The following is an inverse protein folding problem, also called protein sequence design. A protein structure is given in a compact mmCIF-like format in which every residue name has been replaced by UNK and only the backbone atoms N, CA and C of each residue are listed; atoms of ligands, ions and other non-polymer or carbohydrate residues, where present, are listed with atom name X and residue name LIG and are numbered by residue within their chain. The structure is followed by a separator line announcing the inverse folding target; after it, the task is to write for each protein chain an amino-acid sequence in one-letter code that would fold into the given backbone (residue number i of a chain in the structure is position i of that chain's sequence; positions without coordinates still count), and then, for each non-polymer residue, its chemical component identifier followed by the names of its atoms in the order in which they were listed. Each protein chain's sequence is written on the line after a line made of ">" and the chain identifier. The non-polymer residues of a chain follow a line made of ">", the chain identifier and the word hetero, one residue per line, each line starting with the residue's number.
data_IF_099763864867
#
_entry.id   IF_099763864867
#
_cell.length_a   1.000
_cell.length_b   1.000
_cell.length_c   1.000
_cell.angle_alpha   90.00
_cell.angle_beta   90.00
_cell.angle_gamma   90.00
#
_symmetry.space_group_name_H-M   'P 1'
#
loop_
_entity.id
_entity.type
_entity.pdbx_description
1 polymer ?
#
# COMPACT_ATOMS: atom_id res chain seq x y z
N UNK A 1 37.81 -6.06 16.34
CA UNK A 1 37.83 -5.55 15.09
C UNK A 1 36.51 -5.82 13.90
N UNK A 2 35.38 -5.45 14.44
CA UNK A 2 34.32 -5.92 13.26
C UNK A 2 34.51 -5.92 11.52
N UNK A 3 34.64 -6.82 11.15
CA UNK A 3 35.01 -7.25 9.37
C UNK A 3 34.13 -6.00 8.41
N UNK A 4 32.94 -5.32 9.29
CA UNK A 4 31.87 -4.97 8.47
C UNK A 4 31.47 -3.60 8.49
N UNK A 5 31.45 -2.56 7.87
CA UNK A 5 30.94 -1.29 8.48
C UNK A 5 29.69 -1.21 9.27
N UNK A 6 29.59 -0.14 10.40
CA UNK A 6 28.43 -0.13 10.99
C UNK A 6 26.80 -0.47 10.63
N UNK A 7 26.92 0.59 9.10
CA UNK A 7 25.85 0.78 8.28
C UNK A 7 25.64 -1.06 7.54
N UNK A 8 26.79 -1.40 7.39
CA UNK A 8 26.07 -3.13 6.45
C UNK A 8 25.60 -3.59 8.10
N UNK A 9 26.11 -3.76 8.79
CA UNK A 9 25.87 -4.66 10.17
C UNK A 9 24.07 -4.44 10.29
N UNK A 10 23.98 -2.73 10.83
CA UNK A 10 22.22 -2.47 10.65
C UNK A 10 21.36 -2.91 9.57
N UNK A 11 21.85 -2.52 8.60
CA UNK A 11 21.51 -3.08 7.22
C UNK A 11 20.86 -4.57 7.33
N UNK A 12 22.00 -5.38 7.55
CA UNK A 12 21.70 -7.02 7.58
C UNK A 12 20.96 -7.39 8.81
N UNK A 13 21.14 -6.74 10.01
CA UNK A 13 20.26 -6.70 10.85
C UNK A 13 18.50 -6.84 10.67
N UNK A 14 18.51 -5.27 10.25
CA UNK A 14 16.84 -4.93 10.13
C UNK A 14 16.68 -5.81 8.80
N UNK A 15 17.06 -6.11 7.82
CA UNK A 15 16.64 -7.03 6.83
C UNK A 15 16.71 -8.80 6.89
N UNK A 16 17.08 -8.88 7.86
CA UNK A 16 17.18 -10.64 8.68
C UNK A 16 16.16 -10.73 9.79
N UNK A 17 15.28 -9.72 10.23
CA UNK A 17 14.22 -9.62 11.32
C UNK A 17 13.38 -9.67 10.25
N UNK A 18 13.21 -8.51 9.22
CA UNK A 18 12.01 -8.46 8.29
C UNK A 18 11.55 -10.33 7.70
N UNK A 19 13.09 -10.84 7.28
CA UNK A 19 12.81 -12.33 6.98
C UNK A 19 12.34 -12.90 7.59
N UNK A 20 12.53 -13.13 9.15
CA UNK A 20 12.40 -13.33 10.16
C UNK A 20 10.99 -14.00 10.33
N UNK A 21 10.27 -12.42 10.43
CA UNK A 21 8.48 -12.46 10.38
C UNK A 21 8.00 -12.88 9.36
N UNK A 22 8.45 -13.04 8.08
CA UNK A 22 7.75 -13.89 7.42
C UNK A 22 7.76 -14.82 7.48
N UNK A 23 9.32 -15.90 8.12
CA UNK A 23 9.30 -17.46 7.91
C UNK A 23 8.19 -17.56 9.43
N UNK A 24 8.34 -16.93 10.26
CA UNK A 24 7.17 -17.57 11.55
C UNK A 24 6.25 -17.25 11.34
N UNK A 25 5.32 -15.98 10.33
CA UNK A 25 4.47 -16.03 10.15
C UNK A 25 4.28 -17.55 8.89
N UNK A 26 4.70 -17.47 8.02
CA UNK A 26 4.16 -19.17 6.90
C UNK A 26 4.64 -20.19 7.69
N UNK A 27 5.76 -20.34 8.74
CA UNK A 27 5.50 -21.85 9.72
C UNK A 27 4.62 -21.95 10.32
N UNK A 28 4.14 -20.89 10.85
CA UNK A 28 3.07 -20.64 11.65
C UNK A 28 1.74 -21.20 11.02
N UNK A 29 1.35 -20.72 9.87
CA UNK A 29 -0.05 -21.05 9.47
C UNK A 29 0.14 -22.86 8.35
N UNK A 30 1.67 -23.32 8.14
CA UNK A 30 1.70 -24.30 7.89
C UNK A 30 1.63 -25.19 8.61
N UNK A 31 2.51 -25.36 9.84
CA UNK A 31 2.91 -26.60 10.44
C UNK A 31 1.83 -26.41 11.91
N UNK A 32 1.05 -25.57 12.12
CA UNK A 32 0.23 -25.57 13.01
C UNK A 32 -1.22 -25.57 12.92
N UNK A 33 -2.30 -26.42 13.35
CA UNK A 33 -3.71 -26.17 13.54
C UNK A 33 -4.44 -25.28 13.71
N UNK A 34 -5.66 -24.85 13.47
CA UNK A 34 -6.50 -23.60 13.19
C UNK A 34 -6.36 -23.24 14.95
N UNK A 35 -6.41 -24.11 15.63
CA UNK A 35 -6.80 -23.61 17.01
C UNK A 35 -5.47 -23.81 18.17
N UNK A 36 -4.15 -24.28 17.35
CA UNK A 36 -2.70 -24.27 17.88
C UNK A 36 -2.22 -23.27 19.04
N UNK A 37 -2.46 -23.53 20.12
CA UNK A 37 -1.83 -22.54 21.23
C UNK A 37 -0.40 -21.68 20.70
N UNK A 38 0.43 -21.81 19.91
CA UNK A 38 1.62 -21.69 19.04
C UNK A 38 1.13 -20.69 18.35
N UNK A 39 -0.24 -20.41 18.27
CA UNK A 39 -0.10 -19.13 17.17
C UNK A 39 -0.17 -17.78 17.53
N UNK A 40 -0.78 -17.41 19.31
CA UNK A 40 -0.54 -15.83 19.64
C UNK A 40 0.60 -16.12 20.03
N UNK A 41 1.86 -16.95 20.47
CA UNK A 41 3.23 -16.82 20.69
C UNK A 41 3.96 -16.15 19.28
N UNK A 42 3.45 -17.11 18.17
CA UNK A 42 4.10 -16.42 16.73
C UNK A 42 3.66 -14.80 15.92
N UNK A 43 2.33 -14.20 16.54
CA UNK A 43 1.94 -13.39 16.58
C UNK A 43 2.68 -12.59 17.28
N UNK A 44 3.27 -12.72 18.72
CA UNK A 44 3.59 -12.14 19.59
C UNK A 44 5.81 -11.76 19.23
N UNK A 45 5.78 -12.96 18.30
CA UNK A 45 7.46 -12.88 17.94
C UNK A 45 7.21 -11.82 16.55
N UNK A 46 6.46 -11.91 15.96
CA UNK A 46 6.58 -11.51 14.62
C UNK A 46 6.36 -9.37 14.79
N UNK A 47 5.48 -9.17 16.38
CA UNK A 47 5.06 -7.79 16.52
C UNK A 47 6.68 -7.42 16.90
N UNK A 48 7.29 -8.28 18.10
CA UNK A 48 8.28 -7.84 18.89
C UNK A 48 9.76 -7.47 17.87
N UNK A 49 9.53 -8.68 16.51
CA UNK A 49 10.62 -8.23 15.57
C UNK A 49 9.81 -6.94 14.93
N UNK A 50 8.69 -6.75 14.49
CA UNK A 50 8.37 -5.60 13.91
C UNK A 50 8.56 -4.31 14.97
N UNK A 51 8.69 -4.16 15.76
CA UNK A 51 9.25 -3.09 17.24
C UNK A 51 10.46 -2.90 17.33
N UNK A 52 11.16 -3.82 16.80
CA UNK A 52 13.03 -3.65 17.23
C UNK A 52 13.42 -3.62 15.99
N UNK A 53 13.19 -3.68 14.67
CA UNK A 53 13.16 -2.79 13.60
C UNK A 53 13.01 -1.67 13.50
N UNK A 54 11.36 -1.06 13.97
CA UNK A 54 11.75 0.11 13.99
C UNK A 54 12.42 0.78 15.03
N UNK A 55 12.75 0.47 16.27
CA UNK A 55 13.56 0.90 17.45
C UNK A 55 15.47 0.59 16.51
N UNK A 56 15.93 -0.10 15.86
CA UNK A 56 16.78 -0.06 15.41
C UNK A 56 17.00 0.99 14.29
N UNK A 57 15.92 1.07 12.99
CA UNK A 57 15.88 2.32 12.05
C UNK A 57 15.81 3.02 12.80
N UNK A 58 15.27 3.82 13.84
CA UNK A 58 15.04 5.32 14.48
C UNK A 58 16.21 5.47 14.82
N UNK A 59 17.05 4.62 15.38
CA UNK A 59 18.43 4.70 16.51
C UNK A 59 19.60 4.93 15.57
N UNK A 60 19.60 3.99 14.48
CA UNK A 60 20.61 4.15 13.79
C UNK A 60 20.52 4.49 12.12
N UNK A 61 19.47 5.34 12.51
CA UNK A 61 18.86 6.42 11.57
C UNK A 61 20.14 6.31 10.34
N UNK A 62 21.25 7.43 10.68
CA UNK A 62 22.31 7.24 10.15
C UNK A 62 22.93 6.30 9.04
N UNK A 63 23.19 5.60 9.44
CA UNK A 63 23.62 4.63 9.05
C UNK A 63 22.60 3.47 8.05
N UNK A 64 21.59 3.93 8.07
CA UNK A 64 20.83 2.87 6.94
C UNK A 64 20.26 3.69 6.13
N UNK A 65 20.09 3.09 4.79
CA UNK A 65 19.60 3.99 3.60
C UNK A 65 18.50 4.17 3.47
N UNK A 66 17.92 5.51 3.11
CA UNK A 66 16.55 5.93 3.72
C UNK A 66 15.79 4.86 2.95
N UNK A 67 16.14 4.63 1.21
CA UNK A 67 14.87 3.69 0.99
C UNK A 67 15.16 2.09 1.68
N UNK A 68 15.90 1.69 2.19
CA UNK A 68 15.94 0.62 2.98
C UNK A 68 15.33 0.29 4.60
N UNK A 69 15.20 1.66 4.98
CA UNK A 69 14.87 1.86 5.96
C UNK A 69 13.09 1.98 6.02
N UNK A 70 12.96 2.61 5.13
CA UNK A 70 11.17 2.88 4.72
C UNK A 70 10.93 1.24 4.13
N UNK A 71 11.88 0.76 3.75
CA UNK A 71 10.76 -0.39 2.72
C UNK A 71 10.35 -1.86 4.19
N UNK A 72 11.74 -1.65 5.02
CA UNK A 72 11.70 -2.86 6.08
C UNK A 72 10.65 -2.76 7.23
N UNK A 73 10.65 -0.99 7.61
CA UNK A 73 9.42 -0.71 8.33
C UNK A 73 8.41 -0.95 8.12
N UNK A 74 7.80 -0.35 6.79
CA UNK A 74 6.54 -0.75 5.99
C UNK A 74 6.77 -2.30 6.11
N UNK A 75 7.02 -2.89 5.64
CA UNK A 75 7.26 -4.24 5.32
C UNK A 75 6.78 -5.21 6.43
N UNK A 76 7.41 -4.54 7.87
CA UNK A 76 7.48 -5.02 9.35
C UNK A 76 5.96 -5.10 9.59
N UNK A 77 5.55 -3.79 9.30
CA UNK A 77 4.24 -3.21 9.99
C UNK A 77 2.53 -3.82 8.98
N UNK A 78 3.06 -4.10 7.60
CA UNK A 78 2.43 -4.97 6.83
C UNK A 78 2.02 -6.92 7.41
N UNK A 79 3.23 -6.72 7.93
CA UNK A 79 3.19 -8.21 8.15
C UNK A 79 2.76 -8.71 9.59
N UNK A 80 2.98 -7.52 10.24
CA UNK A 80 2.33 -7.59 11.92
C UNK A 80 0.48 -7.57 11.23
N UNK A 81 0.00 -7.33 10.25
CA UNK A 81 -1.07 -6.64 10.28
C UNK A 81 -1.85 -7.99 9.57
N UNK A 82 -1.03 -8.34 8.64
CA UNK A 82 -1.23 -9.79 7.73
C UNK A 82 -1.37 -10.93 8.65
N UNK A 83 -0.18 -10.90 10.07
CA UNK A 83 -0.23 -12.19 10.44
C UNK A 83 -1.77 -11.93 11.38
N UNK A 84 -2.77 -11.13 11.72
CA UNK A 84 -3.57 -11.34 12.13
C UNK A 84 -4.17 -11.77 10.99
N UNK A 85 -4.75 -11.30 10.33
CA UNK A 85 -5.53 -11.70 8.80
C UNK A 85 -5.08 -13.60 8.97
N UNK A 86 -4.21 -13.68 8.67
CA UNK A 86 -3.95 -14.93 8.73
C UNK A 86 -4.07 -15.91 9.78
N UNK A 87 -3.62 -16.19 10.76
CA UNK A 87 -3.16 -16.78 12.36
C UNK A 87 -4.62 -16.87 12.74
N UNK A 88 -5.43 -15.09 12.83
CA UNK A 88 -6.52 -15.38 14.01
C UNK A 88 -8.08 -15.01 13.25
N UNK A 89 -7.87 -13.89 11.86
CA UNK A 89 -9.21 -14.14 11.55
C UNK A 89 -9.51 -15.27 10.27
N UNK A 90 -8.83 -15.19 9.79
CA UNK A 90 -9.10 -16.47 8.46
C UNK A 90 -8.50 -18.05 9.09
N UNK A 91 -7.87 -18.12 9.96
CA UNK A 91 -7.27 -19.19 10.20
C UNK A 91 -6.46 -19.90 9.49
N UNK A 92 -6.25 -19.83 8.36
CA UNK A 92 -5.30 -20.49 7.48
C UNK A 92 -4.72 -21.78 7.51
N UNK A 93 -4.69 -22.58 7.16
CA UNK A 93 -4.15 -23.94 7.57
C UNK A 93 -3.40 -24.36 6.51
N UNK A 94 -2.11 -25.16 5.71
CA UNK A 94 -1.76 -26.02 5.08
C UNK A 94 -3.14 -27.22 4.64
N UNK A 95 -3.19 -27.90 5.56
CA UNK A 95 -4.12 -28.90 5.47
C UNK A 95 -5.13 -28.75 5.03
N UNK A 96 -6.42 -27.69 4.91
CA UNK A 96 -7.42 -27.17 4.54
C UNK A 96 -7.00 -26.70 2.82
N UNK A 97 -6.09 -26.13 3.11
CA UNK A 97 -5.66 -25.92 1.64
C UNK A 97 -5.44 -26.88 0.42
N UNK A 98 -4.71 -28.11 1.05
CA UNK A 98 -4.52 -29.39 0.66
C UNK A 98 -5.80 -30.09 -0.16
N UNK A 99 -6.61 -29.86 1.25
CA UNK A 99 -8.14 -30.76 0.98
C UNK A 99 -9.27 -29.65 -0.61
N UNK A 100 -8.88 -28.13 0.19
CA UNK A 100 -9.50 -27.41 -1.41
C UNK A 100 -8.85 -28.09 -2.59
N UNK A 101 -7.48 -28.18 -2.64
CA UNK A 101 -6.90 -28.80 -4.09
C UNK A 101 -6.99 -30.45 -4.64
N UNK A 102 -7.62 -30.78 -4.04
CA UNK A 102 -8.06 -32.12 -4.15
C UNK A 102 -8.97 -32.02 -5.44
N UNK A 103 -8.00 -32.68 -6.67
CA UNK A 103 -8.77 -32.65 -7.73
C UNK A 103 -8.18 -31.19 -8.92
N UNK A 104 -7.56 -30.53 -7.96
CA UNK A 104 -6.93 -29.63 -8.91
C UNK A 104 -5.67 -29.71 -8.97
N UNK A 105 -4.86 -29.94 -10.14
CA UNK A 105 -3.73 -30.15 -10.43
C UNK A 105 -2.56 -29.37 -10.18
N UNK A 106 -1.81 -29.15 -8.92
CA UNK A 106 -0.77 -28.35 -8.88
C UNK A 106 0.50 -29.66 -7.90
N UNK A 107 1.49 -29.69 -8.75
CA UNK A 107 2.34 -30.49 -8.63
C UNK A 107 3.56 -29.62 -8.59
N UNK A 108 4.17 -29.16 -7.15
CA UNK A 108 5.05 -28.38 -7.32
C UNK A 108 6.34 -29.25 -6.11
N UNK A 109 7.35 -29.45 -6.21
CA UNK A 109 8.58 -29.87 -5.64
C UNK A 109 8.40 -29.36 -4.21
N UNK A 110 8.05 -30.13 -2.80
CA UNK A 110 7.47 -29.60 -1.39
C UNK A 110 6.97 -28.62 -1.15
N UNK A 111 5.67 -28.99 -1.37
CA UNK A 111 4.28 -28.23 -1.88
C UNK A 111 4.19 -27.29 -0.15
N UNK A 112 4.41 -28.49 0.61
CA UNK A 112 4.78 -27.65 2.37
C UNK A 112 4.82 -26.78 2.27
N UNK A 113 6.32 -26.99 2.13
CA UNK A 113 7.64 -25.69 2.33
C UNK A 113 7.25 -24.61 1.13
N UNK A 114 6.76 -24.58 0.30
CA UNK A 114 6.26 -23.82 -0.59
C UNK A 114 5.04 -23.07 0.13
N UNK A 115 4.01 -23.80 0.51
CA UNK A 115 2.75 -23.04 0.72
C UNK A 115 3.58 -22.10 2.29
N UNK A 116 4.47 -22.68 3.19
CA UNK A 116 5.07 -21.82 3.96
C UNK A 116 5.71 -20.79 3.81
N UNK A 117 6.47 -20.50 2.30
CA UNK A 117 7.76 -19.39 2.07
C UNK A 117 6.45 -18.35 1.30
N UNK A 118 5.16 -18.93 0.69
CA UNK A 118 4.10 -18.15 -0.42
C UNK A 118 3.28 -17.45 0.60
N UNK A 119 2.80 -17.99 1.51
CA UNK A 119 1.28 -17.95 2.12
C UNK A 119 2.12 -16.10 2.67
N UNK A 120 2.76 -16.03 2.89
CA UNK A 120 2.97 -14.39 3.72
C UNK A 120 2.67 -13.31 3.15
N UNK A 121 3.99 -13.66 1.67
CA UNK A 121 3.36 -12.48 0.18
C UNK A 121 2.40 -12.86 -0.65
N UNK A 122 1.47 -13.68 -0.63
CA UNK A 122 0.26 -14.03 -1.36
C UNK A 122 -0.57 -12.81 -0.58
N UNK A 123 -0.74 -11.79 -0.90
CA UNK A 123 -1.75 -10.90 0.22
C UNK A 123 -3.01 -10.86 -0.31
N UNK A 124 -3.19 -11.38 -1.97
CA UNK A 124 -4.91 -11.26 -2.11
C UNK A 124 -4.86 -13.04 -2.07
N UNK A 125 -3.82 -13.75 -1.69
CA UNK A 125 -4.34 -15.23 -1.66
C UNK A 125 -4.43 -15.91 -2.96
N UNK A 126 -4.30 -15.48 -3.92
CA UNK A 126 -4.60 -16.05 -5.40
C UNK A 126 -3.90 -17.32 -5.20
N UNK A 127 -5.15 -18.44 -6.27
CA UNK A 127 -4.48 -19.88 -5.66
C UNK A 127 -4.88 -20.46 -4.63
N UNK A 128 -5.63 -20.66 -3.88
CA UNK A 128 -5.94 -20.67 -2.43
C UNK A 128 -7.42 -20.43 -2.05
N UNK A 129 -8.69 -21.40 -1.50
CA UNK A 129 -9.67 -20.72 -0.84
C UNK A 129 -9.84 -19.40 -0.08
N UNK A 130 -8.75 -18.92 0.44
CA UNK A 130 -8.92 -17.74 0.86
C UNK A 130 -9.35 -16.47 -0.10
N UNK A 131 -8.60 -16.42 -0.99
CA UNK A 131 -8.98 -15.71 -2.51
C UNK A 131 -9.84 -14.45 -2.49
N UNK A 132 -9.13 -13.18 -2.29
CA UNK A 132 -10.04 -11.83 -2.37
C UNK A 132 -11.30 -11.91 -3.69
N UNK A 133 -11.84 -11.17 -3.38
CA UNK A 133 -12.90 -10.57 -4.51
C UNK A 133 -12.84 -8.91 -4.65
N UNK A 134 -13.11 -8.60 -5.86
CA UNK A 134 -12.73 -9.19 -7.40
C UNK A 134 -11.27 -9.61 -7.29
N UNK A 135 -11.14 -10.35 -7.81
CA UNK A 135 -9.90 -10.42 -8.84
C UNK A 135 -10.06 -10.27 -10.85
N UNK A 136 -9.04 -9.42 -10.83
CA UNK A 136 -8.69 -8.88 -12.10
C UNK A 136 -8.59 -9.73 -13.17
N UNK A 137 -9.28 -9.59 -14.17
CA UNK A 137 -9.10 -10.65 -15.54
C UNK A 137 -7.72 -9.67 -16.00
N UNK A 138 -7.24 -10.81 -16.95
CA UNK A 138 -5.93 -10.22 -17.81
C UNK A 138 -7.69 -10.36 -19.09
N UNK A 139 -6.13 -8.96 -20.07
CA UNK A 139 -7.29 -8.94 -21.35
C UNK A 139 -7.85 -10.12 -22.21
N UNK A 140 -9.31 -10.12 -22.24
CA UNK A 140 -10.21 -11.20 -22.72
C UNK A 140 -10.29 -11.95 -21.97
N UNK A 141 -10.09 -12.06 -20.61
CA UNK A 141 -10.12 -13.18 -19.44
C UNK A 141 -9.40 -14.12 -19.91
N UNK A 142 -8.29 -14.19 -21.06
CA UNK A 142 -7.11 -15.03 -20.85
C UNK A 142 -5.77 -14.65 -20.64
N UNK A 143 -5.45 -16.12 -19.86
CA UNK A 143 -4.06 -16.04 -19.27
C UNK A 143 -3.13 -16.12 -20.63
N UNK A 144 -1.54 -14.73 -20.61
CA UNK A 144 -0.96 -15.04 -21.71
C UNK A 144 0.10 -16.05 -21.46
N UNK A 145 0.53 -16.78 -22.55
CA UNK A 145 1.90 -17.27 -22.13
C UNK A 145 3.02 -17.00 -21.90
N UNK A 146 3.60 -17.50 -20.83
CA UNK A 146 4.83 -17.12 -20.48
C UNK A 146 5.62 -15.94 -20.97
N UNK A 147 6.42 -16.06 -22.35
CA UNK A 147 7.08 -15.34 -23.41
C UNK A 147 6.22 -13.98 -23.10
N UNK A 148 5.17 -13.91 -23.37
CA UNK A 148 3.94 -13.04 -23.71
C UNK A 148 3.67 -12.02 -22.65
N UNK A 149 3.16 -12.91 -21.14
CA UNK A 149 3.47 -11.98 -20.15
C UNK A 149 4.86 -11.48 -19.91
N UNK A 150 6.08 -11.75 -19.91
CA UNK A 150 6.78 -11.10 -19.54
C UNK A 150 7.16 -9.64 -20.13
N UNK A 151 7.37 -9.76 -21.75
CA UNK A 151 6.73 -8.98 -22.77
C UNK A 151 5.97 -7.94 -22.20
N UNK A 152 4.77 -8.46 -22.03
CA UNK A 152 4.25 -7.48 -21.80
C UNK A 152 4.27 -6.22 -20.43
N UNK A 153 4.73 -7.08 -19.33
CA UNK A 153 4.92 -6.67 -18.22
C UNK A 153 6.28 -5.76 -18.52
N UNK A 154 7.14 -6.31 -18.86
CA UNK A 154 8.49 -5.53 -19.28
C UNK A 154 8.18 -4.13 -20.34
N UNK A 155 7.42 -3.91 -21.43
CA UNK A 155 6.89 -3.10 -21.93
C UNK A 155 5.84 -1.95 -21.44
N UNK A 156 5.67 -2.82 -20.21
CA UNK A 156 4.38 -1.60 -18.98
C UNK A 156 5.21 -1.08 -18.46
N UNK A 157 6.48 -1.57 -17.92
CA UNK A 157 7.10 -0.90 -17.08
C UNK A 157 7.89 0.46 -17.97
N UNK A 158 8.50 -0.23 -19.13
CA UNK A 158 9.20 0.90 -19.82
C UNK A 158 7.76 2.13 -20.46
N UNK A 159 7.48 1.36 -20.67
CA UNK A 159 5.82 2.88 -21.66
C UNK A 159 5.42 3.58 -20.47
N UNK A 160 5.36 3.01 -19.05
CA UNK A 160 5.28 3.78 -17.76
C UNK A 160 6.27 4.91 -17.78
N UNK A 161 7.20 4.29 -17.09
CA UNK A 161 8.22 5.24 -16.70
C UNK A 161 8.69 6.03 -17.57
N UNK A 162 8.72 6.09 -19.34
CA UNK A 162 8.99 6.53 -20.20
C UNK A 162 7.65 8.08 -20.38
N UNK A 163 6.12 7.37 -20.18
CA UNK A 163 5.51 8.48 -20.42
C UNK A 163 5.17 9.62 -19.13
N UNK A 164 6.18 8.70 -18.12
CA UNK A 164 5.95 9.77 -17.15
C UNK A 164 7.20 10.67 -16.52
N UNK A 165 8.37 10.19 -16.83
CA UNK A 165 9.60 11.01 -17.53
C UNK A 165 8.84 11.96 -18.49
N UNK A 166 8.41 12.43 -19.60
CA UNK A 166 8.30 12.66 -20.50
C UNK A 166 6.96 14.10 -19.77
N UNK A 167 5.96 13.03 -19.04
CA UNK A 167 5.25 14.21 -18.45
C UNK A 167 5.38 15.51 -17.25
N UNK A 168 6.64 15.05 -16.87
CA UNK A 168 6.94 15.96 -15.71
C UNK A 168 8.29 16.85 -16.16
N UNK A 169 8.68 16.25 -17.78
CA UNK A 169 9.73 16.85 -18.52
C UNK A 169 8.63 18.05 -18.73
N UNK A 170 7.33 17.94 -19.82
CA UNK A 170 6.52 18.82 -20.03
C UNK A 170 6.31 19.93 -19.04
N UNK A 171 6.10 19.74 -18.04
CA UNK A 171 5.16 20.49 -16.42
C UNK A 171 6.71 21.15 -16.12
N UNK A 172 7.68 20.82 -16.58
CA UNK A 172 8.74 21.50 -15.63
C UNK A 172 9.23 22.58 -16.96
N UNK A 173 9.10 21.92 -18.60
CA UNK A 173 8.94 22.88 -19.66
C UNK A 173 8.04 24.40 -19.65
N UNK A 174 6.92 23.57 -19.35
CA UNK A 174 5.52 24.53 -19.62
C UNK A 174 5.36 25.31 -18.22
N UNK A 175 6.24 25.80 -17.45
CA UNK A 175 6.60 26.00 -16.19
C UNK A 175 5.42 25.83 -15.03
N UNK A 176 5.04 24.51 -15.37
CA UNK A 176 3.76 24.42 -14.60
C UNK A 176 3.67 23.84 -13.07
N UNK A 177 4.70 23.09 -13.10
CA UNK A 177 5.45 22.87 -11.58
C UNK A 177 6.73 23.79 -10.90
N UNK A 178 6.44 24.46 -9.70
CA UNK A 178 7.95 25.34 -9.95
C UNK A 178 8.96 24.59 -9.52
N UNK A 179 10.07 25.43 -10.24
CA UNK A 179 11.38 24.95 -10.05
C UNK A 179 11.55 24.07 -8.80
N UNK A 180 12.62 23.25 -8.86
CA UNK A 180 12.49 22.11 -7.64
C UNK A 180 13.30 23.36 -6.73
N UNK A 181 13.80 24.41 -6.66
CA UNK A 181 14.38 25.13 -5.57
C UNK A 181 13.30 25.74 -4.97
N UNK A 182 12.47 26.08 -5.86
CA UNK A 182 11.01 26.83 -5.29
C UNK A 182 9.95 25.95 -4.44
N UNK A 183 9.87 24.67 -5.02
CA UNK A 183 9.33 23.56 -4.25
C UNK A 183 9.89 23.79 -3.07
N UNK A 184 10.87 22.82 -2.71
CA UNK A 184 11.78 22.79 -1.64
C UNK A 184 11.99 24.23 -0.90
N UNK A 185 11.62 25.19 -1.22
CA UNK A 185 11.37 26.85 -0.33
C UNK A 185 10.09 26.78 0.20
N UNK A 186 8.93 26.25 -0.16
CA UNK A 186 7.61 25.82 -0.10
C UNK A 186 7.47 25.20 0.93
N UNK A 187 7.89 24.09 0.43
CA UNK A 187 7.72 22.91 1.53
C UNK A 187 8.52 23.02 2.86
N UNK A 188 10.04 23.48 2.70
CA UNK A 188 10.59 23.89 3.99
C UNK A 188 10.09 24.19 4.91
N UNK A 189 9.41 26.20 4.49
CA UNK A 189 8.89 26.87 5.08
C UNK A 189 7.12 26.92 5.17
N UNK A 190 6.65 25.55 5.00
CA UNK A 190 5.69 24.96 5.40
C UNK A 190 3.74 25.62 4.98
N UNK A 191 4.83 26.57 3.47
CA UNK A 191 3.58 27.35 3.02
C UNK A 191 2.99 26.63 1.94
N UNK A 192 2.82 25.05 1.80
CA UNK A 192 1.69 24.79 1.07
C UNK A 192 1.27 23.76 2.07
N UNK A 193 1.37 23.71 3.31
CA UNK A 193 0.78 23.31 4.23
C UNK A 193 -0.54 24.00 4.86
N UNK A 194 -0.42 25.17 4.48
CA UNK A 194 -1.74 26.39 5.10
C UNK A 194 -2.83 26.05 3.77
N UNK A 195 -3.94 26.59 4.10
CA UNK A 195 -4.99 26.61 2.85
C UNK A 195 -4.62 27.90 2.19
N UNK A 196 -4.10 28.01 1.12
CA UNK A 196 -4.16 28.95 0.50
C UNK A 196 -4.92 29.05 -0.74
N UNK A 197 -6.11 29.47 -0.72
CA UNK A 197 -7.21 29.59 -1.81
C UNK A 197 -6.60 30.54 -3.03
N UNK A 198 -5.94 31.20 -3.38
CA UNK A 198 -5.14 31.66 -4.44
C UNK A 198 -5.39 30.82 -5.79
N UNK A 199 -5.65 31.17 -6.77
CA UNK A 199 -5.31 30.26 -7.84
C UNK A 199 -4.26 30.02 -8.55
N UNK A 200 -3.22 30.45 -8.29
CA UNK A 200 -2.29 30.12 -8.56
C UNK A 200 -1.58 28.89 -7.64
N UNK A 201 -1.72 29.20 -6.14
CA UNK A 201 -1.33 28.20 -5.40
C UNK A 201 -2.14 26.96 -4.94
N UNK A 202 -3.52 27.07 -5.05
CA UNK A 202 -3.81 25.87 -5.80
C UNK A 202 -4.04 25.31 -6.95
N UNK A 203 -3.34 25.27 -8.02
CA UNK A 203 -3.06 25.26 -9.07
C UNK A 203 -1.81 24.36 -8.61
N UNK A 204 -0.76 24.97 -8.15
CA UNK A 204 0.49 24.32 -7.74
C UNK A 204 0.44 23.01 -6.96
N UNK A 205 -0.66 23.10 -5.70
CA UNK A 205 -1.10 21.94 -4.99
C UNK A 205 -1.54 20.73 -5.41
N UNK A 206 -2.68 21.21 -6.71
CA UNK A 206 -3.10 20.37 -7.05
C UNK A 206 -2.52 19.33 -7.90
N UNK A 207 -1.60 20.15 -8.97
CA UNK A 207 -0.48 19.59 -9.81
C UNK A 207 0.19 18.86 -9.12
N UNK A 208 0.80 19.27 -7.88
CA UNK A 208 1.97 18.56 -7.47
C UNK A 208 1.16 17.55 -6.34
N UNK A 209 -0.09 17.50 -5.78
CA UNK A 209 -0.68 16.47 -5.36
C UNK A 209 -0.42 15.14 -6.13
N UNK A 210 -1.47 15.68 -7.50
CA UNK A 210 -1.43 14.57 -8.37
C UNK A 210 -0.51 14.05 -8.98
N UNK A 211 0.78 14.85 -9.23
CA UNK A 211 1.79 14.07 -9.91
C UNK A 211 2.68 13.16 -8.83
N UNK A 212 2.58 13.51 -7.25
CA UNK A 212 2.64 12.37 -6.22
C UNK A 212 2.12 11.56 -6.32
N UNK A 213 0.65 11.53 -6.56
CA UNK A 213 -0.29 10.01 -6.47
C UNK A 213 0.06 9.56 -7.81
N UNK A 214 0.52 9.80 -8.74
CA UNK A 214 0.65 9.20 -9.62
C UNK A 214 2.38 8.40 -9.66
N UNK A 215 3.02 9.12 -9.57
CA UNK A 215 4.10 8.43 -9.10
C UNK A 215 4.50 7.60 -8.35
N UNK A 216 3.33 7.25 -7.15
CA UNK A 216 3.17 6.44 -6.00
C UNK A 216 2.73 4.84 -6.42
N UNK A 217 1.78 5.68 -7.61
CA UNK A 217 0.68 4.42 -8.13
C UNK A 217 1.78 3.57 -9.36
N UNK A 218 2.39 4.31 -9.66
CA UNK A 218 3.56 3.95 -10.78
C UNK A 218 4.27 3.02 -10.36
N UNK A 219 4.97 3.48 -9.00
CA UNK A 219 5.71 2.36 -8.10
C UNK A 219 5.63 1.27 -7.60
N UNK A 220 3.89 1.24 -7.40
CA UNK A 220 3.15 0.29 -7.30
C UNK A 220 3.22 -0.90 -8.22
N UNK A 221 3.25 -0.24 -9.08
CA UNK A 221 3.04 -0.76 -10.71
C UNK A 221 4.26 -1.53 -10.44
N UNK A 222 5.43 -1.09 -10.66
CA UNK A 222 6.72 -1.48 -11.14
C UNK A 222 7.10 -2.68 -10.31
N UNK A 223 6.90 -2.32 -8.96
CA UNK A 223 7.28 -3.18 -8.32
C UNK A 223 6.69 -4.59 -8.16
N UNK A 224 4.87 -4.29 -8.55
CA UNK A 224 4.72 -5.53 -8.58
C UNK A 224 5.01 -6.32 -9.96
N UNK A 225 5.27 -5.43 -11.25
CA UNK A 225 5.48 -6.09 -12.55
C UNK A 225 7.05 -6.66 -12.48
N UNK A 226 7.84 -5.75 -11.83
CA UNK A 226 9.39 -6.46 -11.29
C UNK A 226 9.69 -7.95 -10.91
N UNK A 227 8.46 -8.30 -9.29
CA UNK A 227 8.51 -9.44 -8.71
C UNK A 227 7.86 -10.55 -9.92
N UNK A 228 6.85 -9.68 -10.47
CA UNK A 228 6.40 -11.14 -11.38
C UNK A 228 6.70 -11.15 -12.67
N UNK A 229 7.93 -10.34 -13.10
CA UNK A 229 8.86 -10.96 -14.35
C UNK A 229 9.45 -11.65 -13.87
N UNK A 230 10.24 -11.42 -11.85
CA UNK A 230 11.34 -12.37 -11.69
C UNK A 230 11.20 -13.90 -11.09
N UNK A 231 9.63 -13.97 -10.67
CA UNK A 231 9.37 -15.16 -10.23
C UNK A 231 9.18 -15.86 -11.77
N UNK A 232 7.93 -15.39 -12.43
CA UNK A 232 7.96 -16.30 -13.85
C UNK A 232 9.03 -16.29 -14.54
N UNK A 233 10.26 -15.75 -14.58
CA UNK A 233 11.46 -15.79 -15.63
C UNK A 233 12.46 -16.96 -14.53
N UNK A 234 12.06 -17.11 -13.17
CA UNK A 234 13.04 -17.86 -12.85
C UNK A 234 12.40 -19.22 -12.32
N UNK A 235 10.82 -19.38 -13.30
CA UNK A 235 9.89 -20.81 -12.97
C UNK A 235 9.34 -20.92 -11.33
N UNK A 236 8.99 -19.79 -10.18
CA UNK A 236 9.17 -19.85 -9.17
C UNK A 236 7.08 -20.24 -9.21
N UNK A 237 6.73 -18.92 -10.11
CA UNK A 237 5.35 -19.04 -10.62
C UNK A 237 5.19 -19.30 -11.81
N UNK A 238 3.53 -19.39 -12.39
CA UNK A 238 3.53 -19.28 -13.66
C UNK A 238 2.67 -17.68 -13.96
N UNK A 239 2.22 -17.19 -14.92
CA UNK A 239 1.32 -16.05 -14.94
C UNK A 239 -0.25 -16.04 -14.44
N UNK A 240 -0.45 -17.15 -14.26
CA UNK A 240 -1.66 -17.06 -13.90
C UNK A 240 -1.92 -16.71 -12.11
N UNK A 241 -0.80 -16.60 -11.43
CA UNK A 241 -0.37 -16.47 -9.98
C UNK A 241 -0.16 -14.90 -9.79
N UNK A 242 -0.03 -14.24 -11.02
CA UNK A 242 0.12 -12.73 -11.22
C UNK A 242 -0.93 -12.02 -12.13
N UNK A 243 -2.51 -11.82 -11.23
CA UNK A 243 -3.59 -11.05 -12.26
C UNK A 243 -3.37 -9.77 -11.90
N UNK A 244 -3.79 -8.81 -13.10
CA UNK A 244 -3.88 -7.56 -12.55
C UNK A 244 -4.64 -7.20 -10.74
N UNK A 245 -3.87 -6.16 -10.16
CA UNK A 245 -4.27 -6.13 -8.42
C UNK A 245 -5.14 -5.15 -8.69
N UNK A 246 -5.40 -4.08 -9.87
CA UNK A 246 -6.50 -3.32 -10.04
C UNK A 246 -7.41 -3.23 -10.73
N UNK A 247 -8.44 -2.39 -10.28
CA UNK A 247 -9.11 -2.48 -11.98
C UNK A 247 -8.98 -1.71 -12.97
N UNK A 248 -9.57 -1.06 -13.77
CA UNK A 248 -9.56 -0.21 -14.49
C UNK A 248 -9.65 1.63 -14.09
N UNK A 249 -8.45 2.41 -14.52
CA UNK A 249 -8.88 3.89 -13.91
C UNK A 249 -10.34 4.43 -14.23
N UNK A 250 -11.11 3.42 -15.21
CA UNK A 250 -12.15 4.21 -15.84
C UNK A 250 -13.27 3.91 -15.00
N UNK A 251 -13.05 3.07 -13.64
CA UNK A 251 -13.85 2.57 -12.51
C UNK A 251 -13.80 4.18 -11.53
N UNK A 252 -12.12 4.59 -11.47
CA UNK A 252 -12.25 5.40 -10.13
C UNK A 252 -12.84 6.84 -10.31
N UNK A 253 -13.92 6.59 -10.46
CA UNK A 253 -14.88 8.36 -10.31
C UNK A 253 -15.18 8.12 -9.03
N UNK A 254 -14.98 7.50 -8.42
CA UNK A 254 -15.90 7.90 -6.69
C UNK A 254 -14.49 7.49 -5.70
N UNK A 255 -14.29 8.23 -4.89
CA UNK A 255 -13.66 7.89 -3.24
C UNK A 255 -13.84 6.17 -2.90
N UNK A 256 -15.10 5.92 -2.88
CA UNK A 256 -15.39 4.63 -2.49
C UNK A 256 -14.63 3.36 -3.49
N UNK A 257 -14.81 4.14 -4.82
CA UNK A 257 -14.76 3.35 -6.04
C UNK A 257 -12.94 3.31 -6.21
N UNK A 258 -12.25 4.34 -5.94
CA UNK A 258 -10.78 4.65 -6.15
C UNK A 258 -10.34 3.50 -5.21
N UNK A 259 -10.50 3.70 -3.73
CA UNK A 259 -10.19 2.88 -2.39
C UNK A 259 -10.47 1.29 -2.33
N UNK A 260 -11.91 0.95 -3.28
CA UNK A 260 -12.48 -0.17 -3.34
C UNK A 260 -11.96 -0.93 -4.79
N UNK A 261 -11.39 -0.43 -5.16
CA UNK A 261 -11.28 -1.24 -6.77
C UNK A 261 -9.87 -0.75 -7.54
N UNK A 262 -8.91 0.12 -7.18
CA UNK A 262 -8.32 0.95 -7.90
C UNK A 262 -7.15 0.66 -7.37
N UNK A 263 -7.10 1.66 -5.89
CA UNK A 263 -5.78 2.16 -5.23
C UNK A 263 -5.35 0.61 -4.00
N UNK A 264 -4.26 0.01 -3.86
CA UNK A 264 -3.60 -0.53 -2.88
C UNK A 264 -4.47 -2.04 -2.90
N UNK A 265 -5.05 -2.93 -3.99
CA UNK A 265 -5.71 -3.59 -3.97
C UNK A 265 -5.29 -4.80 -3.72
N UNK A 266 -3.36 -5.44 -3.54
CA UNK A 266 -2.60 -6.06 -2.49
C UNK A 266 -2.95 -5.94 -1.24
N UNK A 267 -3.74 -5.36 -0.52
CA UNK A 267 -3.65 -5.07 0.84
C UNK A 267 -5.00 -4.97 1.97
N UNK A 268 -6.01 -5.61 0.35
CA UNK A 268 -7.59 -5.22 1.25
C UNK A 268 -7.74 -6.33 2.11
N UNK A 269 -6.95 -7.57 1.80
CA UNK A 269 -7.01 -8.97 2.76
C UNK A 269 -7.05 -8.30 4.30
N UNK A 270 -6.06 -8.06 4.29
CA UNK A 270 -5.66 -8.11 5.75
C UNK A 270 -6.46 -6.54 6.83
N UNK A 271 -6.10 -5.34 5.87
CA UNK A 271 -6.62 -4.38 6.62
C UNK A 271 -8.34 -4.38 6.66
N UNK A 272 -9.26 -5.82 5.78
CA UNK A 272 -10.70 -5.54 6.15
C UNK A 272 -10.72 -6.76 7.34
N UNK A 273 -9.22 -7.71 7.11
CA UNK A 273 -9.58 -8.39 8.26
C UNK A 273 -9.46 -8.01 9.76
N UNK A 274 -8.63 -7.10 9.67
CA UNK A 274 -7.54 -6.42 11.17
C UNK A 274 -9.24 -5.62 11.53
N UNK A 275 -9.95 -4.67 10.63
CA UNK A 275 -11.23 -4.42 11.07
C UNK A 275 -12.57 -5.16 11.60
N UNK A 276 -12.74 -6.70 11.34
CA UNK A 276 -13.54 -7.62 11.49
C UNK A 276 -12.96 -7.74 12.86
N UNK A 277 -11.59 -8.17 13.36
CA UNK A 277 -11.43 -8.88 14.27
C UNK A 277 -11.48 -7.95 15.55
N UNK A 278 -11.58 -6.67 15.13
CA UNK A 278 -11.82 -5.40 16.24
C UNK A 278 -13.08 -5.43 16.61
N UNK A 279 -14.54 -5.25 15.13
CA UNK A 279 -15.63 -5.47 15.44
C UNK A 279 -15.99 -6.80 16.17
N UNK A 280 -15.61 -7.88 15.98
CA UNK A 280 -16.24 -9.22 16.34
C UNK A 280 -15.68 -8.68 17.65
N UNK A 281 -15.09 -8.14 18.95
CA UNK A 281 -14.68 -8.29 19.27
C UNK A 281 -15.68 -7.45 20.48
N UNK A 282 -16.27 -6.49 19.79
CA UNK A 282 -17.59 -5.59 20.32
C UNK A 282 -18.76 -6.97 21.08
N UNK A 283 -18.96 -6.54 22.19
CA UNK A 283 -20.20 -7.74 23.52
C UNK A 283 -21.39 -6.99 22.52
N UNK A 284 -21.98 -6.37 22.29
CA UNK A 284 -23.00 -5.90 21.31
C UNK A 284 -23.39 -5.33 19.70
N UNK A 285 -24.64 -6.12 19.51
CA UNK A 285 -24.73 -5.84 17.98
C UNK A 285 -24.94 -4.42 17.59
N UNK A 286 -24.28 -4.01 16.56
CA UNK A 286 -24.24 -2.95 16.25
C UNK A 286 -25.18 -2.44 15.32
N UNK A 287 -25.57 -1.75 14.55
CA UNK A 287 -26.57 -1.24 14.08
C UNK A 287 -25.86 -1.08 12.29
N UNK A 288 -26.44 -1.90 11.21
CA UNK A 288 -25.71 -2.02 10.12
C UNK A 288 -25.14 -0.67 9.94
N UNK A 289 -25.42 0.27 9.66
CA UNK A 289 -24.89 1.65 9.14
C UNK A 289 -23.69 1.71 9.70
N UNK A 290 -23.43 1.69 10.84
CA UNK A 290 -22.82 1.85 11.85
C UNK A 290 -21.61 1.04 11.70
N UNK A 291 -21.57 -0.24 11.99
CA UNK A 291 -20.73 -1.61 11.54
C UNK A 291 -20.29 -1.31 10.93
N UNK A 292 -21.07 -0.34 9.11
CA UNK A 292 -20.50 -0.45 8.05
C UNK A 292 -19.30 0.83 8.32
N UNK A 293 -19.96 1.71 8.28
CA UNK A 293 -18.57 2.95 8.77
C UNK A 293 -17.30 2.83 9.77
N UNK A 294 -17.72 2.06 11.03
CA UNK A 294 -16.71 1.67 11.88
C UNK A 294 -15.85 1.10 11.31
N UNK A 295 -16.37 -0.19 10.28
CA UNK A 295 -15.36 -1.17 9.47
C UNK A 295 -14.51 -0.63 8.40
N UNK A 296 -15.17 0.54 7.88
CA UNK A 296 -14.31 1.94 6.67
C UNK A 296 -13.00 2.35 7.64
N UNK A 297 -13.78 3.24 8.70
CA UNK A 297 -12.69 4.00 9.80
C UNK A 297 -11.52 2.88 10.25
N UNK A 298 -11.70 1.49 10.73
CA UNK A 298 -10.76 0.87 11.20
C UNK A 298 -10.13 -0.01 10.01
N UNK A 299 -10.53 -0.01 9.00
CA UNK A 299 -9.39 -0.37 7.87
C UNK A 299 -8.51 0.95 7.34
N UNK A 300 -9.17 2.02 7.44
CA UNK A 300 -8.01 3.11 7.00
C UNK A 300 -7.44 3.71 8.38
N UNK A 301 -7.38 3.55 9.39
CA UNK A 301 -6.97 3.56 10.97
C UNK A 301 -5.83 2.76 10.37
N UNK A 302 -5.98 1.18 10.44
CA UNK A 302 -4.60 0.11 10.47
C UNK A 302 -3.52 0.30 9.49
N UNK A 303 -4.27 1.46 8.10
CA UNK A 303 -3.58 1.64 6.95
C UNK A 303 -2.54 2.91 7.44
N UNK A 304 -3.35 3.66 8.31
CA UNK A 304 -2.59 4.97 8.13
C UNK A 304 -1.55 4.79 9.63
N UNK A 305 -1.59 3.54 10.48
CA UNK A 305 -0.40 2.97 11.83
C UNK A 305 0.76 2.80 10.82
N UNK A 306 -0.02 1.40 9.88
CA UNK A 306 1.45 1.52 8.59
C UNK A 306 2.35 2.75 7.42
N UNK A 307 1.69 3.35 7.29
CA UNK A 307 2.03 4.95 7.28
C UNK A 307 2.94 5.73 8.29
N UNK A 308 2.21 5.86 9.25
CA UNK A 308 2.58 6.30 10.69
C UNK A 308 4.02 6.18 10.80
N UNK A 309 4.27 4.39 10.85
CA UNK A 309 5.32 3.69 11.23
C UNK A 309 6.83 3.82 10.35
N UNK A 310 5.91 3.73 9.14
CA UNK A 310 6.68 4.43 7.87
C UNK A 310 7.57 5.81 7.86
N UNK A 311 6.52 6.93 7.82
CA UNK A 311 6.71 7.93 8.26
C UNK A 311 8.09 8.19 9.36
N UNK A 312 7.95 7.82 10.27
CA UNK A 312 9.07 7.64 11.73
C UNK A 312 10.58 6.96 10.78
N UNK A 313 9.88 5.62 10.25
CA UNK A 313 11.37 5.09 9.71
C UNK A 313 12.27 6.03 8.75
N UNK A 314 11.74 6.60 7.70
CA UNK A 314 12.13 7.51 6.59
C UNK A 314 12.78 8.97 7.56
N UNK A 315 12.21 8.90 8.43
CA UNK A 315 12.77 10.28 9.49
C UNK A 315 11.88 11.26 9.57
N UNK A 316 10.26 11.20 9.23
CA UNK A 316 9.44 12.31 9.57
C UNK A 316 9.23 12.48 11.29
N UNK A 317 8.94 13.47 11.99
CA UNK A 317 8.56 13.34 12.87
C UNK A 317 7.01 12.70 13.80
N UNK A 318 7.16 12.48 14.88
CA UNK A 318 5.81 12.40 15.00
C UNK A 318 5.32 13.53 15.02
N UNK A 319 5.01 14.95 15.60
CA UNK A 319 4.40 16.00 15.33
C UNK A 319 4.29 16.57 13.82
N UNK A 320 4.96 15.53 13.11
CA UNK A 320 4.72 16.65 11.34
C UNK A 320 3.52 15.59 10.85
N UNK A 321 3.66 14.38 10.99
CA UNK A 321 2.85 13.25 10.20
C UNK A 321 1.78 13.31 10.18
N UNK A 322 1.28 13.36 8.51
CA UNK A 322 0.07 13.53 8.26
C UNK A 322 -0.86 12.26 8.14
N UNK A 323 0.21 11.10 8.59
CA UNK A 323 -0.41 9.67 7.86
C UNK A 323 -1.84 9.59 8.83
N UNK A 324 -2.27 9.38 9.89
CA UNK A 324 -3.24 9.32 10.78
C UNK A 324 -4.27 10.01 10.48
N UNK A 325 -4.20 11.27 9.96
CA UNK A 325 -5.61 12.21 9.42
C UNK A 325 -5.92 11.86 7.97
N UNK A 326 -4.77 11.87 7.71
CA UNK A 326 -5.09 11.72 6.14
C UNK A 326 -5.43 10.21 5.35
N UNK A 327 -5.75 9.32 6.64
CA UNK A 327 -6.42 7.60 5.96
C UNK A 327 -7.78 7.64 6.88
N UNK A 328 -7.35 7.97 8.35
CA UNK A 328 -8.75 8.69 9.24
C UNK A 328 -9.95 9.01 8.06
N UNK A 329 -9.51 10.49 7.44
CA UNK A 329 -10.77 11.57 7.44
C UNK A 329 -11.25 10.26 6.08
N UNK A 330 -10.77 9.31 5.59
CA UNK A 330 -11.50 8.93 4.15
C UNK A 330 -12.67 8.26 3.97
N UNK A 331 -13.63 7.62 5.03
CA UNK A 331 -14.53 7.53 5.02
C UNK A 331 -15.70 8.51 5.34
N UNK A 332 -15.32 9.74 5.45
CA UNK A 332 -16.03 10.90 5.44
C UNK A 332 -16.49 11.17 4.04
N UNK A 333 -15.85 10.94 3.13
CA UNK A 333 -16.39 11.21 1.69
C UNK A 333 -16.88 10.15 1.36
N UNK A 334 -16.84 8.61 1.98
CA UNK A 334 -17.76 7.65 1.89
C UNK A 334 -19.54 8.47 2.45
N UNK A 335 -19.32 9.17 3.11
CA UNK A 335 -20.59 9.39 3.86
C UNK A 335 -21.12 10.63 2.74
N UNK A 336 -20.55 11.48 2.68
CA UNK A 336 -20.36 12.58 1.51
C UNK A 336 -21.40 11.83 -0.39
N UNK A 337 -20.65 10.80 -0.21
CA UNK A 337 -20.89 9.94 -1.83
C UNK A 337 -22.58 9.16 -1.26
N UNK A 338 -22.38 8.72 -0.50
CA UNK A 338 -23.98 8.03 0.12
C UNK A 338 -24.73 9.35 0.09
N UNK A 339 -24.99 10.53 0.63
CA UNK A 339 -25.82 11.33 0.74
C UNK A 339 -25.46 11.99 -0.47
N UNK A 340 -24.99 12.14 -1.45
CA UNK A 340 -25.35 12.45 -3.09
C UNK A 340 -26.41 11.50 -4.29
N UNK A 341 -25.88 10.33 -3.30
CA UNK A 341 -26.56 9.07 -4.13
C UNK A 341 -28.05 9.32 -4.02
N UNK A 342 -28.36 9.58 -2.16
CA UNK A 342 -29.45 9.61 -1.74
C UNK A 342 -30.69 10.84 -2.56
N UNK A 343 -29.75 11.71 -2.33
CA UNK A 343 -30.48 13.16 -2.97
C UNK A 343 -30.32 13.06 -4.85
N UNK A 344 -29.65 12.51 -5.63
CA UNK A 344 -29.71 11.64 -6.88
C UNK A 344 -31.02 10.90 -7.06
N UNK A 345 -31.40 10.15 -6.29
CA UNK A 345 -32.37 9.47 -6.09
C UNK A 345 -33.85 9.79 -5.62
N UNK A 346 -33.62 10.95 -4.90
CA UNK A 346 -34.91 11.29 -4.47
C UNK A 346 -35.86 12.57 -5.51
N UNK A 347 -34.24 13.15 -6.08
CA UNK A 347 -34.92 14.36 -7.05
C UNK A 347 -34.82 13.82 -8.36
N UNK A 348 -34.58 12.42 -8.98
CA UNK A 348 -34.60 11.91 -10.11
C UNK A 348 -33.23 12.63 -11.32
N UNK A 349 -32.36 12.88 -10.41
CA UNK A 349 -31.26 13.85 -10.85
C UNK A 349 -30.14 13.03 -11.27
N UNK A 350 -29.35 12.69 -12.46
CA UNK A 350 -28.32 11.99 -12.36
C UNK A 350 -28.44 10.75 -12.21
N UNK A 351 -29.53 10.05 -12.35
CA UNK A 351 -29.82 8.70 -11.89
C UNK A 351 -29.33 7.57 -13.09
N UNK A 352 -28.62 5.97 -12.17
CA UNK A 352 -28.18 5.08 -13.03
C UNK A 352 -26.57 5.82 -13.34
N UNK A 353 -25.79 5.20 -14.48
CA UNK A 353 -24.88 5.49 -14.49
C UNK A 353 -24.42 5.92 -15.57
N UNK A 354 -24.57 7.37 -15.49
CA UNK A 354 -24.61 8.62 -16.81
C UNK A 354 -22.27 8.83 -17.14
N UNK A 355 -22.48 9.32 -18.23
CA UNK A 355 -21.18 10.03 -18.69
C UNK A 355 -21.42 11.56 -17.91
N UNK A 356 -22.09 11.95 -17.48
CA UNK A 356 -22.20 13.42 -16.72
C UNK A 356 -21.80 12.95 -15.09
N UNK A 357 -22.33 11.69 -14.42
CA UNK A 357 -22.04 11.52 -13.43
C UNK A 357 -20.69 10.65 -12.79
N UNK A 358 -20.12 10.07 -13.98
CA UNK A 358 -18.59 9.83 -14.25
C UNK A 358 -17.59 11.04 -13.78
N UNK A 359 -18.01 12.47 -14.84
CA UNK A 359 -17.18 13.39 -14.87
C UNK A 359 -17.20 13.99 -13.61
N UNK A 360 -18.15 14.31 -13.60
CA UNK A 360 -18.64 15.07 -12.19
C UNK A 360 -17.72 14.11 -10.59
N UNK A 361 -17.87 12.82 -10.54
CA UNK A 361 -17.36 11.65 -9.66
C UNK A 361 -15.68 11.82 -9.61
N UNK A 362 -15.55 12.24 -11.06
CA UNK A 362 -13.93 12.22 -11.34
C UNK A 362 -13.18 13.95 -10.88
N UNK A 363 -14.13 14.72 -10.83
CA UNK A 363 -13.63 15.74 -10.63
C UNK A 363 -13.61 15.94 -8.65
N UNK A 364 -14.84 15.17 -8.28
CA UNK A 364 -15.14 14.98 -6.71
C UNK A 364 -13.99 14.29 -6.01
N UNK A 365 -13.01 13.43 -7.05
CA UNK A 365 -12.34 12.30 -6.63
C UNK A 365 -10.40 13.09 -6.38
N UNK A 366 -10.21 13.78 -7.79
CA UNK A 366 -9.44 14.57 -7.73
C UNK A 366 -9.47 15.57 -6.37
N UNK A 367 -10.37 16.73 -6.27
CA UNK A 367 -10.56 17.54 -5.38
C UNK A 367 -10.14 16.90 -3.86
N UNK A 368 -11.02 15.90 -3.79
CA UNK A 368 -10.97 15.33 -2.42
C UNK A 368 -10.01 14.61 -2.17
N UNK A 369 -9.17 14.28 -2.73
CA UNK A 369 -7.74 13.28 -2.76
C UNK A 369 -6.53 14.85 -2.80
N UNK A 370 -7.17 16.30 -3.85
CA UNK A 370 -5.72 16.97 -3.54
C UNK A 370 -5.55 17.41 -1.77
N UNK A 371 -7.02 17.61 -1.13
CA UNK A 371 -7.52 18.17 -0.14
C UNK A 371 -7.11 17.07 1.27
N UNK A 372 -7.39 15.76 0.99
CA UNK A 372 -6.87 14.99 2.32
C UNK A 372 -6.02 14.25 1.93
N UNK A 373 -5.16 14.20 1.44
CA UNK A 373 -3.81 13.15 1.45
C UNK A 373 -2.44 14.49 1.26
N UNK A 374 -2.83 15.65 1.33
CA UNK A 374 -1.84 16.67 1.54
C UNK A 374 -1.02 16.82 2.67
N UNK A 375 -1.44 16.65 4.04
CA UNK A 375 -1.07 16.60 5.26
C UNK A 375 0.21 15.54 5.07
N UNK A 376 -0.27 14.43 4.44
CA UNK A 376 1.12 13.42 4.41
C UNK A 376 1.95 13.39 3.42
N UNK A 377 1.71 13.42 1.84
CA UNK A 377 2.07 13.84 0.93
C UNK A 377 3.47 14.63 0.95
N UNK A 378 2.45 15.66 1.61
CA UNK A 378 4.03 16.61 1.33
C UNK A 378 5.23 16.11 2.10
N UNK A 379 4.83 15.84 3.46
CA UNK A 379 6.19 15.63 4.22
C UNK A 379 6.72 14.39 3.72
N UNK A 380 6.29 13.47 3.03
CA UNK A 380 6.91 12.03 2.34
C UNK A 380 7.51 13.37 1.33
N UNK A 381 7.15 14.31 0.34
CA UNK A 381 8.08 15.27 -0.73
C UNK A 381 8.93 15.68 -0.03
N UNK A 382 8.80 15.99 0.57
CA UNK A 382 9.73 17.32 1.74
C UNK A 382 10.87 16.09 1.76
N UNK A 383 10.77 15.37 2.76
CA UNK A 383 12.06 14.04 3.15
C UNK A 383 12.65 13.66 1.98
N UNK A 384 11.98 13.28 0.91
CA UNK A 384 12.22 12.51 -0.69
C UNK A 384 13.27 13.74 -0.85
N UNK A 385 13.10 15.27 -0.77
CA UNK A 385 14.00 16.06 -1.28
C UNK A 385 15.36 16.23 -0.99
N UNK A 386 14.75 16.20 0.87
CA UNK A 386 16.17 16.13 1.65
C UNK A 386 17.26 15.28 1.71
N UNK A 387 16.59 14.01 1.35
CA UNK A 387 17.45 12.78 1.21
C UNK A 387 18.01 12.00 -0.24
N UNK A 388 18.06 13.68 -1.14
CA UNK A 388 18.50 13.85 -2.20
C UNK A 388 19.90 14.49 -2.03
N UNK A 389 19.61 15.46 -1.49
CA UNK A 389 20.81 16.33 -0.71
C UNK A 389 22.38 15.44 -0.98
N UNK A 390 23.75 15.89 -1.56
CA UNK A 390 24.18 15.38 -1.16
C UNK A 390 24.85 16.02 -0.01
N UNK A 391 25.39 14.99 0.59
CA UNK A 391 26.08 14.97 2.14
C UNK A 391 27.67 16.17 2.74
N UNK A 392 27.81 16.81 1.57
CA UNK A 392 28.81 17.76 1.17
C UNK A 392 28.04 19.36 1.57
N UNK A 393 26.89 19.30 1.65
CA UNK A 393 26.48 20.88 2.39
C UNK A 393 26.08 20.80 3.77
N UNK A 394 27.39 21.18 4.17
CA UNK A 394 28.03 21.76 5.48
C UNK A 394 26.58 22.21 6.33
N UNK A 395 25.83 21.48 7.32
CA UNK A 395 24.88 22.01 8.24
C UNK A 395 25.55 22.33 9.42
N UNK A 396 26.21 23.65 9.12
CA UNK A 396 27.04 23.79 10.24
C UNK A 396 26.28 24.81 11.04
N UNK A 397 26.54 23.64 12.59
CA UNK A 397 25.70 23.95 13.90
C UNK A 397 25.37 25.14 14.17
N UNK A 398 24.53 25.89 14.10
CA UNK A 398 24.24 26.76 15.18
C UNK A 398 22.91 26.79 16.62
#
# INVERSE_FOLDING_TARGET
>A
MGFFPPSIVASIEATSQYCLISLILGLAATFTSATSPLRPPAIAAILGLAISIQNLIVHQAAHIPVILRGSVALGGWVQVANSLDILVYRRITYAEHVQWTKGRRISLPYPRIWFALSIPHNFRRIGTKWQITPVYDFVQGKIPARREFLRQRFRSIVLIGGAVGFFLQICFYLDCIPRWNDLRFALAHGRLFHLDLSWPSLLTQAILSFSLLVSMFLLQRAVYATLAITAVALHLSSPADWPPFQASAREAWSIRRFWGQFWHQLFRSFLSSNAEVIISAIPFRLHKTTSRYLRYFLCFLVSGLIHHFFDLAIGISLHDTGALLTFTVQPVAFAVEDMAQYLSRRYMVLTGNTVAKRVLGYVWVIIFSCWSLRPWIYQVARRALEAAEPITSTRVLA
#
